data_IF_256069401049
#
_entry.id   IF_256069401049
#
_cell.length_a   1.000
_cell.length_b   1.000
_cell.length_c   1.000
_cell.angle_alpha   90.00
_cell.angle_beta   90.00
_cell.angle_gamma   90.00
#
_symmetry.space_group_name_H-M   'P 1'
#
loop_
_entity.id
_entity.type
_entity.pdbx_description
1 polymer ?
#
# COMPACT_ATOMS: atom_id res chain seq x y z
N UNK A 1 26.00 -24.45 71.12
CA UNK A 1 26.31 -24.32 69.66
C UNK A 1 24.97 -23.68 69.43
N UNK A 2 24.99 -22.40 69.50
CA UNK A 2 24.29 -21.73 68.44
C UNK A 2 24.82 -21.40 66.98
N UNK A 3 23.88 -21.93 65.95
CA UNK A 3 24.92 -22.07 64.43
C UNK A 3 23.78 -20.81 63.75
N UNK A 4 24.76 -19.87 62.99
CA UNK A 4 24.60 -19.14 62.39
C UNK A 4 23.67 -19.38 60.82
N UNK A 5 22.38 -19.32 60.93
CA UNK A 5 21.36 -19.17 59.88
C UNK A 5 20.98 -18.07 59.61
N UNK A 6 21.32 -17.45 60.22
CA UNK A 6 21.29 -16.20 59.22
C UNK A 6 21.67 -15.44 58.25
N UNK A 7 23.05 -15.69 58.35
CA UNK A 7 23.52 -14.88 57.13
C UNK A 7 23.27 -15.70 55.42
N UNK A 8 22.69 -17.19 55.52
CA UNK A 8 22.79 -17.30 54.60
C UNK A 8 21.47 -17.26 53.46
N UNK A 9 20.44 -16.80 53.94
CA UNK A 9 19.14 -16.28 53.53
C UNK A 9 19.23 -14.79 52.42
N UNK A 10 20.40 -14.55 53.10
CA UNK A 10 20.43 -12.69 52.61
C UNK A 10 20.96 -12.17 51.34
N UNK A 11 21.99 -13.79 50.66
CA UNK A 11 22.57 -13.69 49.87
C UNK A 11 21.65 -14.41 48.60
N UNK A 12 20.65 -15.17 48.31
CA UNK A 12 19.56 -15.87 47.76
C UNK A 12 18.85 -14.37 47.40
N UNK A 13 18.78 -13.34 48.10
CA UNK A 13 17.84 -12.46 47.46
C UNK A 13 18.07 -11.56 46.65
N UNK A 14 19.49 -11.28 46.49
CA UNK A 14 19.91 -10.14 45.12
C UNK A 14 20.22 -10.48 43.84
N UNK A 15 20.05 -12.22 44.00
CA UNK A 15 20.24 -12.18 42.20
C UNK A 15 18.90 -12.26 41.20
N UNK A 16 17.86 -11.98 41.74
CA UNK A 16 16.64 -12.00 40.88
C UNK A 16 16.27 -10.66 40.47
N UNK A 17 17.46 -9.67 39.89
CA UNK A 17 16.39 -8.32 39.29
C UNK A 17 17.61 -8.41 38.35
N UNK A 18 18.14 -9.05 37.32
CA UNK A 18 18.27 -9.18 36.24
C UNK A 18 16.91 -9.09 35.25
N UNK A 19 16.01 -8.54 36.04
CA UNK A 19 15.29 -8.34 34.48
C UNK A 19 16.02 -7.98 33.31
N UNK A 20 16.12 -8.88 32.18
CA UNK A 20 15.88 -8.09 30.74
C UNK A 20 14.88 -7.09 30.43
N UNK A 21 15.71 -5.68 30.25
CA UNK A 21 15.05 -5.07 29.77
C UNK A 21 14.93 -5.64 28.18
N UNK A 22 14.10 -6.27 27.81
CA UNK A 22 13.34 -6.41 26.91
C UNK A 22 13.05 -4.75 26.00
N UNK A 23 14.47 -4.52 25.31
CA UNK A 23 13.77 -3.26 24.25
C UNK A 23 12.88 -3.88 23.68
N UNK A 24 11.18 -3.58 23.22
CA UNK A 24 10.65 -3.95 23.01
C UNK A 24 11.65 -2.89 21.25
N UNK A 25 12.19 -3.39 20.58
CA UNK A 25 12.12 -2.80 19.21
C UNK A 25 11.02 -2.42 18.75
N UNK A 26 10.66 -1.35 19.44
CA UNK A 26 9.31 -0.04 18.61
C UNK A 26 9.86 0.21 16.89
N UNK A 27 10.64 -0.55 16.36
CA UNK A 27 11.01 0.01 15.08
C UNK A 27 10.74 -0.90 13.73
N UNK A 28 9.66 -1.74 14.01
CA UNK A 28 8.85 -2.23 12.91
C UNK A 28 7.81 -1.18 13.08
N UNK A 29 7.97 0.02 12.14
CA UNK A 29 7.62 1.02 11.53
C UNK A 29 6.04 -0.46 10.49
N UNK A 30 5.09 -0.47 11.07
CA UNK A 30 4.06 -1.69 10.51
C UNK A 30 4.07 -1.21 8.66
N UNK A 31 4.78 -2.01 8.37
CA UNK A 31 4.56 -2.45 6.43
C UNK A 31 3.07 -2.14 6.10
N UNK A 32 2.70 -1.30 5.50
CA UNK A 32 1.76 -1.77 4.75
C UNK A 32 1.76 -2.59 3.62
N UNK A 33 1.45 -3.76 3.56
CA UNK A 33 1.36 -4.96 2.40
C UNK A 33 -0.05 -5.08 1.64
N UNK A 34 -0.25 -4.75 0.60
CA UNK A 34 -1.83 -4.63 0.01
C UNK A 34 -1.26 -5.68 -1.03
N UNK A 35 -2.65 -6.57 -1.12
CA UNK A 35 -2.83 -7.70 -2.45
C UNK A 35 -4.23 -7.33 -2.50
N UNK A 36 -4.47 -7.02 -4.11
CA UNK A 36 -5.37 -6.67 -5.05
C UNK A 36 -5.19 -7.63 -6.34
N UNK A 37 -6.74 -7.92 -6.48
CA UNK A 37 -7.25 -9.17 -7.17
C UNK A 37 -7.26 -7.95 -8.51
N UNK A 38 -7.01 -8.64 -9.44
CA UNK A 38 -7.68 -7.74 -10.92
C UNK A 38 -9.28 -8.17 -11.44
N UNK A 39 -10.06 -7.85 -12.33
CA UNK A 39 -11.32 -7.83 -12.09
C UNK A 39 -11.80 -8.70 -12.18
N UNK A 40 -11.70 -10.17 -12.31
CA UNK A 40 -12.43 -10.99 -12.20
C UNK A 40 -12.17 -11.66 -11.26
N UNK A 41 -11.15 -11.85 -9.97
CA UNK A 41 -10.51 -12.12 -9.20
C UNK A 41 -12.01 -12.62 -7.90
N UNK A 42 -11.84 -13.50 -7.89
CA UNK A 42 -13.15 -13.52 -6.30
C UNK A 42 -13.08 -13.72 -5.43
N UNK A 43 -11.71 -14.02 -5.09
CA UNK A 43 -11.26 -14.04 -3.33
C UNK A 43 -10.62 -12.66 -2.70
N UNK A 44 -10.05 -12.05 -4.08
CA UNK A 44 -9.25 -10.81 -3.80
C UNK A 44 -9.81 -9.64 -3.77
N UNK A 45 -10.34 -8.48 -2.88
CA UNK A 45 -11.05 -7.54 -3.50
C UNK A 45 -10.09 -6.36 -4.82
N UNK A 46 -10.36 -5.86 -5.53
CA UNK A 46 -10.03 -5.06 -6.37
C UNK A 46 -9.15 -3.64 -6.31
N UNK A 47 -10.11 -2.81 -5.24
CA UNK A 47 -10.37 -1.72 -4.92
C UNK A 47 -9.70 -1.28 -3.38
N UNK A 48 -9.12 0.04 -3.64
CA UNK A 48 -7.90 -0.09 -1.86
C UNK A 48 -8.37 1.81 -1.93
N UNK A 49 -8.69 2.22 -0.52
CA UNK A 49 -8.36 3.16 0.23
C UNK A 49 -7.39 3.23 0.45
N UNK A 50 -6.31 4.41 0.51
CA UNK A 50 -5.06 5.20 1.09
C UNK A 50 -5.23 5.50 2.17
N UNK A 51 -6.72 6.26 2.84
CA UNK A 51 -6.40 6.96 4.14
C UNK A 51 -7.27 5.57 5.08
N UNK A 52 -7.75 4.82 4.45
CA UNK A 52 -8.30 3.94 5.62
C UNK A 52 -7.37 2.32 5.68
N UNK A 53 -6.42 2.60 4.89
CA UNK A 53 -5.43 1.26 4.42
C UNK A 53 -6.42 0.17 4.21
N UNK A 54 -6.94 -0.20 3.40
CA UNK A 54 -8.15 -1.15 3.14
C UNK A 54 -8.44 -1.33 2.40
N UNK A 55 -8.70 -2.69 2.01
CA UNK A 55 -9.04 -3.33 0.28
C UNK A 55 -10.68 -3.55 0.58
N UNK A 56 -11.22 -3.05 -0.43
CA UNK A 56 -12.35 -3.26 -0.56
C UNK A 56 -13.10 -4.16 -2.05
N UNK A 57 -14.64 -5.03 -1.86
CA UNK A 57 -14.65 -5.84 -2.89
C UNK A 57 -15.46 -4.73 -4.28
N UNK A 58 -15.68 -5.48 -5.08
CA UNK A 58 -16.63 -4.60 -6.31
C UNK A 58 -17.67 -3.63 -5.34
N UNK A 59 -18.57 -4.55 -4.91
CA UNK A 59 -20.04 -4.12 -4.16
C UNK A 59 -19.54 -3.11 -3.34
N UNK A 60 -18.37 -3.56 -1.88
CA UNK A 60 -18.14 -2.39 -1.14
C UNK A 60 -17.65 -1.61 -1.92
N UNK A 61 -16.89 -1.36 -2.51
CA UNK A 61 -16.56 -0.03 -3.10
C UNK A 61 -17.42 0.75 -3.93
N UNK A 62 -18.53 0.17 -4.82
CA UNK A 62 -19.32 0.98 -5.23
C UNK A 62 -20.29 1.78 -3.94
N UNK A 63 -20.31 1.34 -2.59
CA UNK A 63 -20.81 2.01 -1.59
C UNK A 63 -20.22 2.84 -0.67
N UNK A 64 -18.73 3.06 -1.36
CA UNK A 64 -17.72 3.54 -0.32
C UNK A 64 -16.84 4.87 -1.84
N UNK A 65 -17.57 4.96 -2.75
CA UNK A 65 -16.72 5.36 -4.24
C UNK A 65 -15.70 6.75 -3.26
N UNK A 66 -16.41 7.91 -2.47
CA UNK A 66 -15.57 8.82 -2.21
C UNK A 66 -14.34 8.14 -1.82
N UNK A 67 -13.94 6.97 -0.92
CA UNK A 67 -12.93 6.72 -0.41
C UNK A 67 -11.75 5.66 -0.85
N UNK A 68 -12.29 5.26 -2.31
CA UNK A 68 -11.76 4.56 -2.65
C UNK A 68 -10.63 5.56 -3.40
N UNK A 69 -9.24 5.53 -3.83
CA UNK A 69 -8.02 6.05 -4.25
C UNK A 69 -7.53 5.23 -5.62
N UNK A 70 -7.37 4.01 -5.31
CA UNK A 70 -6.63 2.66 -5.87
C UNK A 70 -7.70 1.73 -6.24
N UNK A 71 -7.96 0.74 -7.85
CA UNK A 71 -8.03 0.23 -8.37
C UNK A 71 -7.25 -0.85 -9.14
N UNK A 72 -7.71 -1.86 -8.82
CA UNK A 72 -6.27 -3.44 -10.15
C UNK A 72 -7.39 -3.44 -10.96
N UNK A 73 -6.64 -3.56 -11.98
CA UNK A 73 -6.84 -4.77 -12.97
C UNK A 73 -5.73 -4.90 -14.37
N UNK A 74 -6.43 -6.25 -15.09
CA UNK A 74 -5.24 -6.57 -16.04
C UNK A 74 -6.24 -6.26 -17.40
N UNK A 75 -5.31 -6.26 -18.40
CA UNK A 75 -6.15 -5.61 -19.89
C UNK A 75 -4.73 -6.21 -20.29
N UNK A 76 -4.67 -7.07 -21.46
CA UNK A 76 -3.89 -7.62 -22.37
C UNK A 76 -4.65 -7.47 -23.71
N UNK A 77 -4.87 -6.58 -25.06
CA UNK A 77 -5.58 -7.00 -26.15
C UNK A 77 -4.27 -6.29 -27.11
N UNK A 78 -5.03 -6.86 -28.43
CA UNK A 78 -4.16 -6.03 -29.79
C UNK A 78 -3.82 -4.87 -29.91
N UNK A 79 -4.45 -4.22 -29.43
CA UNK A 79 -4.80 -2.65 -29.39
C UNK A 79 -4.98 -2.05 -28.10
N UNK A 80 -4.68 -2.58 -26.70
CA UNK A 80 -4.77 -2.18 -25.43
C UNK A 80 -3.64 -3.16 -24.60
N UNK A 81 -2.85 -2.53 -24.28
CA UNK A 81 -1.58 -3.13 -23.36
C UNK A 81 -1.37 -2.67 -22.29
N UNK A 82 -2.14 -3.05 -20.80
CA UNK A 82 -2.09 -2.32 -19.52
C UNK A 82 -1.07 -3.24 -18.87
N UNK A 83 -0.93 -4.79 -19.06
CA UNK A 83 -0.97 -6.22 -18.01
C UNK A 83 -1.78 -5.76 -16.56
N UNK A 84 -0.68 -5.86 -16.05
CA UNK A 84 -1.13 -5.77 -14.61
C UNK A 84 -0.78 -4.12 -14.16
N UNK A 85 -2.24 -3.79 -13.67
CA UNK A 85 -2.36 -2.42 -13.69
C UNK A 85 -2.61 -1.60 -12.34
N UNK A 86 -2.23 -0.79 -11.33
CA UNK A 86 -2.95 0.44 -10.82
C UNK A 86 -3.56 1.25 -11.36
N UNK A 87 -4.66 2.00 -10.64
CA UNK A 87 -5.48 2.78 -11.57
C UNK A 87 -6.07 3.65 -10.89
N UNK A 88 -5.92 5.07 -11.12
CA UNK A 88 -7.24 6.08 -10.18
C UNK A 88 -8.46 5.19 -10.65
N UNK A 89 -9.67 5.35 -9.57
CA UNK A 89 -11.29 5.43 -10.48
C UNK A 89 -11.86 6.76 -11.59
N UNK A 90 -10.85 7.82 -11.71
CA UNK A 90 -11.57 8.50 -12.73
C UNK A 90 -10.09 8.93 -13.48
N UNK A 91 -9.98 7.17 -13.89
CA UNK A 91 -9.08 6.97 -15.00
C UNK A 91 -9.91 6.60 -16.48
N UNK A 92 -11.26 7.13 -16.25
CA UNK A 92 -11.86 6.62 -17.72
C UNK A 92 -11.76 4.90 -17.35
N UNK A 93 -12.37 3.90 -16.85
CA UNK A 93 -12.02 2.57 -16.79
C UNK A 93 -13.42 2.10 -17.34
N UNK A 94 -13.41 2.08 -18.52
CA UNK A 94 -14.79 1.03 -19.21
C UNK A 94 -14.67 -0.13 -19.50
N UNK A 95 -15.61 -1.10 -19.61
CA UNK A 95 -15.47 -2.42 -19.69
C UNK A 95 -14.85 -3.11 -19.32
N UNK A 96 -13.99 -3.31 -18.42
CA UNK A 96 -13.01 -3.72 -17.50
C UNK A 96 -13.96 -4.46 -16.05
N UNK A 97 -14.34 -3.76 -15.05
CA UNK A 97 -15.82 -4.15 -14.56
C UNK A 97 -16.78 -3.82 -14.99
N UNK A 98 -17.61 -5.34 -14.32
CA UNK A 98 -19.03 -5.18 -15.28
C UNK A 98 -20.31 -5.67 -14.08
N UNK A 99 -21.60 -5.33 -14.13
CA UNK A 99 -22.49 -5.47 -13.58
C UNK A 99 -22.69 -3.77 -12.72
N UNK A 100 -24.25 -3.52 -12.41
CA UNK A 100 -24.44 -2.55 -11.76
C UNK A 100 -23.53 -1.90 -10.69
N UNK A 101 -22.54 -2.19 -10.19
CA UNK A 101 -21.25 -1.73 -9.17
C UNK A 101 -20.26 -1.73 -9.85
N UNK A 102 -20.45 -1.47 -11.58
CA UNK A 102 -18.86 -1.36 -12.03
C UNK A 102 -18.42 0.40 -11.80
N UNK A 103 -17.17 -0.01 -11.90
CA UNK A 103 -16.49 1.80 -11.81
C UNK A 103 -17.38 2.69 -12.96
N UNK A 104 -18.15 2.23 -14.06
CA UNK A 104 -18.57 3.17 -14.70
C UNK A 104 -19.76 3.95 -14.31
N UNK A 105 -20.20 2.58 -13.23
CA UNK A 105 -21.56 3.89 -12.41
C UNK A 105 -21.26 4.31 -11.35
N UNK A 106 -19.76 4.71 -11.04
CA UNK A 106 -19.82 5.91 -9.81
C UNK A 106 -20.15 7.33 -10.11
N UNK A 107 -20.37 7.65 -9.02
CA UNK A 107 -21.07 8.96 -9.12
C UNK A 107 -19.52 10.07 -8.72
N UNK A 108 -18.82 9.17 -7.45
CA UNK A 108 -18.13 10.09 -7.25
C UNK A 108 -16.63 9.25 -7.86
N UNK A 109 -15.66 9.45 -8.42
CA UNK A 109 -14.76 9.48 -9.00
C UNK A 109 -13.49 10.10 -8.34
N UNK A 110 -12.68 9.40 -7.48
CA UNK A 110 -11.48 10.17 -6.85
C UNK A 110 -10.22 10.18 -8.25
N UNK A 111 -9.90 11.20 -7.98
CA UNK A 111 -8.35 11.42 -8.58
C UNK A 111 -7.36 10.91 -8.21
N UNK A 112 -6.27 9.77 -8.49
CA UNK A 112 -5.05 9.58 -7.80
C UNK A 112 -4.37 9.55 -9.12
N UNK A 113 -3.07 10.56 -9.00
CA UNK A 113 -1.89 10.73 -10.35
C UNK A 113 -0.73 9.90 -9.91
N UNK A 114 -0.04 9.47 -10.96
CA UNK A 114 1.02 8.56 -10.88
C UNK A 114 2.04 9.43 -11.80
N UNK A 115 3.82 8.81 -11.44
CA UNK A 115 4.87 8.97 -11.64
C UNK A 115 5.39 7.62 -11.70
N UNK A 116 6.60 7.87 -12.11
CA UNK A 116 7.99 6.91 -12.29
C UNK A 116 8.44 8.54 -10.50
N UNK A 117 9.52 7.85 -9.15
CA UNK A 117 9.86 8.52 -8.36
C UNK A 117 10.50 9.65 -9.46
N UNK A 118 10.85 11.06 -8.70
CA UNK A 118 11.64 11.97 -9.73
C UNK A 118 13.26 11.73 -8.72
N UNK A 119 13.89 11.77 -9.93
CA UNK A 119 15.35 11.56 -9.60
C UNK A 119 15.76 9.99 -9.00
N UNK A 120 14.68 9.22 -9.23
CA UNK A 120 14.43 7.67 -9.03
C UNK A 120 14.78 7.13 -7.96
N UNK A 121 14.44 6.04 -7.35
CA UNK A 121 13.95 5.50 -6.16
C UNK A 121 14.78 4.34 -6.20
N UNK A 122 15.45 3.73 -5.59
CA UNK A 122 15.81 2.42 -5.45
C UNK A 122 15.09 1.67 -4.40
N UNK A 123 15.39 0.08 -4.96
CA UNK A 123 14.94 -0.93 -3.91
C UNK A 123 15.28 -0.51 -2.61
N UNK A 124 16.42 -0.71 -2.34
CA UNK A 124 17.16 -0.29 -0.74
C UNK A 124 16.50 1.37 -0.66
N UNK A 125 16.66 2.21 -1.00
CA UNK A 125 16.18 3.78 -0.42
C UNK A 125 14.74 3.73 -0.18
N UNK A 126 13.91 2.78 -1.11
CA UNK A 126 12.49 2.58 -0.55
C UNK A 126 12.32 1.93 0.65
N UNK A 127 13.01 1.21 0.95
CA UNK A 127 13.11 0.02 2.22
C UNK A 127 14.26 1.29 3.49
N UNK A 128 14.15 1.85 3.33
CA UNK A 128 14.97 2.96 4.55
C UNK A 128 13.92 3.89 4.57
N UNK A 129 12.72 4.58 3.88
CA UNK A 129 11.78 5.33 3.67
C UNK A 129 10.57 4.30 5.13
N UNK A 130 9.87 5.22 5.77
CA UNK A 130 9.04 4.86 6.98
C UNK A 130 8.05 5.69 6.76
N UNK A 131 6.50 4.84 6.84
CA UNK A 131 5.04 5.49 6.38
C UNK A 131 5.52 6.48 7.71
N UNK A 132 4.69 8.04 7.27
CA UNK A 132 4.75 8.96 7.29
C UNK A 132 6.07 10.30 7.18
N UNK A 133 7.09 9.66 6.43
CA UNK A 133 8.28 9.88 6.46
C UNK A 133 7.42 11.45 5.22
N UNK A 134 8.31 12.77 5.28
CA UNK A 134 7.77 13.53 4.86
C UNK A 134 8.32 13.77 3.09
N UNK A 135 9.86 12.70 3.48
CA UNK A 135 10.64 12.66 2.20
C UNK A 135 9.72 11.84 0.84
N UNK A 136 8.57 11.71 1.43
CA UNK A 136 7.73 10.88 0.28
C UNK A 136 7.43 11.81 -0.68
N UNK A 137 6.71 13.17 -0.40
CA UNK A 137 6.09 14.22 -1.38
C UNK A 137 7.44 14.76 -2.06
N UNK A 138 8.32 14.43 -1.89
CA UNK A 138 9.01 14.59 -3.06
C UNK A 138 9.94 14.08 -4.45
N UNK A 139 9.24 12.46 -4.10
CA UNK A 139 9.32 11.72 -4.97
C UNK A 139 7.70 11.89 -6.20
N UNK A 140 6.89 12.43 -6.27
CA UNK A 140 5.84 12.90 -6.38
C UNK A 140 5.98 14.37 -7.56
N UNK A 141 5.83 14.26 -8.70
CA UNK A 141 5.68 15.30 -9.64
C UNK A 141 4.42 15.29 -10.55
N UNK A 142 3.52 16.72 -10.36
CA UNK A 142 2.67 16.55 -11.71
C UNK A 142 2.96 16.71 -12.83
N UNK A 143 3.21 16.08 -13.48
CA UNK A 143 3.18 15.52 -15.05
C UNK A 143 1.84 15.75 -15.77
N UNK A 144 0.85 16.89 -15.07
CA UNK A 144 -0.57 17.09 -15.50
C UNK A 144 -1.51 15.91 -15.51
N UNK A 145 -2.59 15.96 -15.98
CA UNK A 145 -3.76 15.33 -16.31
C UNK A 145 -3.85 13.80 -16.52
N UNK A 146 -2.25 13.59 -17.40
CA UNK A 146 -2.33 12.52 -18.28
C UNK A 146 -2.23 11.32 -17.12
N UNK A 147 -1.44 10.79 -16.19
CA UNK A 147 -0.64 10.09 -15.67
C UNK A 147 -1.52 9.65 -14.21
N UNK A 148 -3.36 8.81 -14.69
CA UNK A 148 -3.96 8.18 -14.24
C UNK A 148 -3.83 6.93 -13.88
N UNK A 149 -2.86 6.06 -14.41
CA UNK A 149 -2.60 4.73 -14.65
C UNK A 149 -0.70 4.18 -14.39
N UNK A 150 -0.39 3.30 -13.26
CA UNK A 150 0.54 2.76 -13.40
C UNK A 150 0.47 1.03 -13.90
N UNK A 151 1.00 1.26 -15.49
CA UNK A 151 0.68 -0.24 -16.20
C UNK A 151 1.98 -0.70 -16.23
N UNK A 152 1.79 -1.95 -16.53
CA UNK A 152 2.53 -3.17 -17.02
C UNK A 152 3.42 -2.99 -15.71
N UNK A 153 2.77 -3.27 -14.85
CA UNK A 153 3.60 -3.31 -13.47
C UNK A 153 4.30 -4.55 -13.10
N UNK A 154 5.53 -4.61 -12.64
CA UNK A 154 6.44 -6.03 -12.40
C UNK A 154 6.93 -6.31 -10.83
N UNK A 155 7.79 -7.03 -10.95
CA UNK A 155 8.51 -6.47 -9.86
C UNK A 155 9.42 -5.84 -9.16
N UNK A 156 9.70 -5.13 -8.55
CA UNK A 156 10.48 -4.03 -7.62
C UNK A 156 10.10 -2.62 -8.78
N UNK A 157 9.45 -2.84 -9.44
CA UNK A 157 8.42 -1.73 -10.15
C UNK A 157 8.04 -0.76 -8.68
N UNK A 158 8.86 0.45 -8.82
CA UNK A 158 8.82 1.80 -7.92
C UNK A 158 7.48 3.07 -8.53
N UNK A 159 6.67 3.28 -8.17
CA UNK A 159 5.64 4.39 -8.49
C UNK A 159 5.57 5.64 -7.26
N UNK A 160 5.73 6.82 -7.72
CA UNK A 160 5.05 8.12 -6.57
C UNK A 160 3.52 8.17 -7.10
N UNK A 161 3.14 8.24 -6.26
CA UNK A 161 1.45 8.91 -6.17
C UNK A 161 0.88 9.67 -5.22
N UNK A 162 0.08 10.77 -5.64
CA UNK A 162 -1.05 11.86 -5.32
C UNK A 162 -1.98 11.38 -5.25
N UNK A 163 -3.18 11.54 -4.12
CA UNK A 163 -4.50 10.96 -3.90
C UNK A 163 -5.20 12.47 -4.52
N UNK A 164 -6.55 12.46 -4.37
CA UNK A 164 -7.72 13.64 -4.47
C UNK A 164 -7.64 14.20 -3.27
N UNK A 165 -7.22 13.70 -2.41
CA UNK A 165 -7.29 14.40 -0.90
C UNK A 165 -6.02 15.08 -0.37
N UNK A 166 -4.89 14.77 -1.10
CA UNK A 166 -3.50 15.43 -1.17
C UNK A 166 -2.75 14.71 -0.71
N UNK A 167 -2.87 13.32 0.25
CA UNK A 167 -2.19 12.40 0.61
C UNK A 167 -0.71 12.00 -0.28
N UNK A 168 0.41 11.95 -0.29
CA UNK A 168 1.78 11.75 -1.15
C UNK A 168 1.75 10.03 -0.68
N UNK A 169 2.34 9.47 -1.92
CA UNK A 169 3.06 8.15 -1.49
C UNK A 169 3.92 7.52 -2.60
N UNK A 170 4.27 6.26 -1.90
CA UNK A 170 4.78 5.95 -3.01
C UNK A 170 4.70 4.49 -2.61
N UNK A 171 4.74 3.60 -3.47
CA UNK A 171 4.76 1.96 -3.81
C UNK A 171 6.08 1.10 -4.19
N UNK A 172 5.98 0.05 -3.87
CA UNK A 172 6.70 -0.88 -4.61
C UNK A 172 6.28 -2.20 -4.61
N UNK A 173 6.23 -2.38 -5.88
CA UNK A 173 5.87 -4.04 -6.62
C UNK A 173 6.38 -4.82 -6.27
N UNK A 174 6.04 -5.96 -4.92
CA UNK A 174 6.61 -7.53 -4.27
C UNK A 174 6.22 -8.55 -4.97
N UNK A 175 4.80 -8.96 -5.62
CA UNK A 175 4.66 -9.70 -6.75
C UNK A 175 3.60 -9.52 -7.29
N UNK A 176 3.47 -10.12 -8.48
CA UNK A 176 2.68 -9.80 -9.73
C UNK A 176 2.16 -11.85 -9.73
N UNK A 177 0.88 -12.05 -10.01
CA UNK A 177 0.54 -13.57 -10.66
C UNK A 177 1.26 -14.32 -11.86
N UNK A 178 1.42 -15.23 -11.65
CA UNK A 178 2.01 -15.85 -12.89
C UNK A 178 1.03 -16.73 -13.23
N UNK A 179 0.29 -17.33 -14.48
CA UNK A 179 0.29 -15.99 -15.43
C UNK A 179 -0.36 -14.70 -15.20
N UNK A 180 -0.17 -13.89 -15.57
CA UNK A 180 -0.78 -12.45 -15.65
C UNK A 180 -1.80 -12.85 -15.98
N UNK A 181 -3.30 -12.56 -15.61
CA UNK A 181 -4.61 -12.48 -16.12
C UNK A 181 -5.57 -11.81 -15.87
N UNK A 182 -7.09 -11.87 -16.34
CA UNK A 182 -8.52 -10.95 -15.18
C UNK A 182 -8.63 -11.84 -13.64
N UNK A 183 -8.48 -12.48 -13.72
CA UNK A 183 -8.39 -13.36 -12.54
C UNK A 183 -7.32 -13.15 -11.32
N UNK A 184 -5.92 -12.71 -12.04
CA UNK A 184 -4.67 -12.88 -11.18
C UNK A 184 -4.93 -11.78 -10.19
N UNK A 185 -3.50 -11.22 -9.48
CA UNK A 185 -3.38 -10.22 -8.20
C UNK A 185 -2.26 -9.95 -8.39
N UNK A 186 -1.68 -8.36 -7.90
CA UNK A 186 -0.66 -8.02 -7.25
C UNK A 186 -0.93 -7.53 -6.14
N UNK A 187 1.14 -7.39 -5.27
CA UNK A 187 1.00 -7.20 -4.63
C UNK A 187 2.02 -6.19 -4.36
N UNK A 188 1.73 -5.15 -3.12
CA UNK A 188 2.79 -4.20 -3.12
C UNK A 188 3.21 -3.43 -2.09
N UNK A 189 4.10 -3.02 -1.40
CA UNK A 189 4.47 -2.35 -0.14
C UNK A 189 3.89 -1.09 -0.53
N UNK A 190 3.18 -0.15 0.10
CA UNK A 190 2.88 1.19 0.02
C UNK A 190 3.45 2.30 1.34
N UNK A 191 3.59 3.12 1.18
CA UNK A 191 4.06 4.33 2.33
C UNK A 191 3.73 5.69 1.42
N UNK A 192 3.39 6.18 2.73
CA UNK A 192 2.10 7.42 2.43
C UNK A 192 2.74 8.52 3.50
N UNK A 193 2.62 9.78 3.14
CA UNK A 193 2.44 10.57 3.85
C UNK A 193 1.64 11.65 3.40
N UNK A 194 0.76 12.77 4.41
CA UNK A 194 -0.58 13.58 4.22
C UNK A 194 0.55 14.75 4.80
N UNK A 195 0.75 15.90 4.06
CA UNK A 195 1.00 17.50 5.02
C UNK A 195 -0.09 17.76 5.42
N UNK A 196 -0.09 18.09 6.75
CA UNK A 196 -0.54 18.91 7.54
C UNK A 196 -1.15 20.68 7.04
N UNK A 197 -1.96 20.58 6.80
CA UNK A 197 -2.38 22.16 6.05
C UNK A 197 -2.34 22.91 7.66
N UNK A 198 -1.09 24.23 7.49
CA UNK A 198 -1.10 25.08 8.33
C UNK A 198 -2.22 25.94 8.59
#
# INVERSE_FOLDING_TARGET
MKTNFSKLMLLALLAMFTFASCEKDDSESSKWIVKLGAQSNTTLGAFYSVSENKVYSQADAFNNQAKIDLLCFYEHTDTRINDMTLSSPGANITGIYTGETSVENYTTLNLTLFCPPVDGLTVEEFDLIKNGDQIIETYFVDLGSGNKKAKLLAVDDIYAFKTQDGTFGIFKVLEVSEPESVDGWIKFEIKTYKPTLE
#
